data_IF_164039822558
#
_entry.id   IF_164039822558
#
_cell.length_a   1.000
_cell.length_b   1.000
_cell.length_c   1.000
_cell.angle_alpha   90.00
_cell.angle_beta   90.00
_cell.angle_gamma   90.00
#
_symmetry.space_group_name_H-M   'P 1'
#
loop_
_entity.id
_entity.type
_entity.pdbx_description
1 polymer ?
#
# COMPACT_ATOMS: atom_id res chain seq x y z
N UNK A 1 0.36 -14.96 16.78
CA UNK A 1 -0.72 -14.90 16.58
C UNK A 1 -1.68 -15.78 15.60
N UNK A 2 -2.97 -16.02 15.81
CA UNK A 2 -3.22 -16.52 15.01
C UNK A 2 -3.93 -15.60 14.12
N UNK A 3 -4.96 -15.99 12.26
CA UNK A 3 -5.54 -15.56 11.88
C UNK A 3 -6.70 -14.83 12.36
N UNK A 4 -6.86 -15.58 12.79
CA UNK A 4 -8.45 -14.67 13.55
C UNK A 4 -8.01 -13.30 14.62
N UNK A 5 -7.08 -13.55 15.33
CA UNK A 5 -6.29 -12.36 16.04
C UNK A 5 -5.63 -11.47 15.38
N UNK A 6 -5.06 -11.79 14.04
CA UNK A 6 -4.62 -10.59 13.03
C UNK A 6 -6.37 -10.04 12.69
N UNK A 7 -7.10 -10.57 12.26
CA UNK A 7 -8.32 -9.96 11.16
C UNK A 7 -8.62 -8.87 12.91
N UNK A 8 -9.33 -9.40 13.84
CA UNK A 8 -9.55 -8.62 14.76
C UNK A 8 -8.54 -7.86 15.24
N UNK A 9 -7.32 -7.45 14.87
CA UNK A 9 -6.52 -6.25 15.12
C UNK A 9 -6.67 -5.35 13.90
N UNK A 10 -6.55 -6.07 12.79
CA UNK A 10 -7.37 -4.89 11.45
C UNK A 10 -8.22 -4.34 11.68
N UNK A 11 -9.53 -5.08 12.02
CA UNK A 11 -10.33 -4.58 12.18
C UNK A 11 -10.81 -3.36 13.45
N UNK A 12 -9.99 -3.92 14.28
CA UNK A 12 -9.67 -2.59 15.43
C UNK A 12 -9.34 -1.23 14.53
N UNK A 13 -8.28 -1.42 14.04
CA UNK A 13 -7.76 -0.24 13.46
C UNK A 13 -8.47 0.37 12.29
N UNK A 14 -9.39 -0.58 11.73
CA UNK A 14 -10.22 -0.16 10.98
C UNK A 14 -11.91 -0.32 10.78
N UNK A 15 -12.27 0.59 12.21
CA UNK A 15 -13.69 0.06 12.44
C UNK A 15 -14.57 0.02 11.74
N UNK A 16 -14.72 1.10 10.29
CA UNK A 16 -15.62 1.26 9.05
C UNK A 16 -15.34 0.64 7.91
N UNK A 17 -14.63 -0.46 7.89
CA UNK A 17 -14.24 -1.26 6.79
C UNK A 17 -12.96 -2.37 7.33
N UNK A 18 -14.08 -3.21 7.99
CA UNK A 18 -13.96 -4.36 8.63
C UNK A 18 -13.32 -5.45 7.22
N UNK A 19 -11.85 -6.18 7.63
CA UNK A 19 -11.53 -7.45 6.90
C UNK A 19 -12.63 -8.08 6.02
N UNK A 20 -12.72 -8.63 4.84
CA UNK A 20 -13.43 -8.97 4.18
C UNK A 20 -12.29 -9.46 2.59
N UNK A 21 -12.03 -11.29 2.75
CA UNK A 21 -11.60 -10.84 1.31
C UNK A 21 -11.97 -10.26 0.11
N UNK A 22 -10.86 -10.07 -0.95
CA UNK A 22 -10.82 -9.35 -1.99
C UNK A 22 -11.00 -9.95 -3.39
N UNK A 23 -11.94 -9.72 -4.05
CA UNK A 23 -11.87 -10.77 -5.35
C UNK A 23 -10.90 -10.45 -6.03
N UNK A 24 -10.31 -11.56 -6.71
CA UNK A 24 -9.09 -11.24 -7.39
C UNK A 24 -7.51 -11.24 -7.00
N UNK A 25 -7.72 -11.27 -5.26
CA UNK A 25 -6.57 -10.82 -4.69
C UNK A 25 -6.28 -12.08 -3.75
N UNK A 26 -4.81 -12.83 -4.20
CA UNK A 26 -4.09 -13.55 -3.38
C UNK A 26 -3.81 -13.36 -2.08
N UNK A 27 -4.10 -14.16 -0.95
CA UNK A 27 -4.25 -13.91 0.65
C UNK A 27 -3.31 -14.84 0.71
N UNK A 28 -2.25 -14.08 1.62
CA UNK A 28 -0.78 -14.33 2.46
C UNK A 28 -0.79 -14.50 4.00
N UNK A 29 -0.50 -15.11 4.56
CA UNK A 29 -0.68 -15.00 6.24
C UNK A 29 0.42 -16.06 6.96
N UNK A 30 0.92 -15.02 7.46
CA UNK A 30 2.42 -15.23 7.92
C UNK A 30 1.92 -15.49 9.88
N UNK A 31 1.82 -16.30 10.74
CA UNK A 31 1.25 -16.11 12.06
C UNK A 31 2.30 -15.34 13.06
N UNK A 32 3.38 -15.13 12.95
CA UNK A 32 4.55 -13.75 13.31
C UNK A 32 4.28 -12.64 12.98
N UNK A 33 3.89 -12.20 11.42
CA UNK A 33 3.99 -10.92 10.63
C UNK A 33 2.59 -10.58 10.53
N UNK A 34 1.51 -10.78 9.99
CA UNK A 34 0.28 -10.68 9.53
C UNK A 34 -0.41 -11.39 8.87
N UNK A 35 -0.97 -10.73 8.14
CA UNK A 35 -1.41 -10.98 6.53
C UNK A 35 -1.60 -9.76 5.87
N UNK A 36 -1.34 -10.49 4.58
CA UNK A 36 -1.77 -9.20 2.83
C UNK A 36 -2.45 -9.95 1.85
N UNK A 37 -3.03 -9.43 1.50
CA UNK A 37 -2.96 -9.65 -0.10
C UNK A 37 -2.56 -8.85 -1.30
N UNK A 38 -2.51 -9.76 -2.36
CA UNK A 38 -1.98 -9.01 -3.41
C UNK A 38 -2.50 -9.77 -4.64
N UNK A 39 -3.18 -8.52 -5.61
CA UNK A 39 -3.61 -8.50 -6.92
C UNK A 39 -1.97 -8.12 -8.15
N UNK A 40 -2.12 -9.03 -8.68
CA UNK A 40 -1.29 -8.36 -10.34
C UNK A 40 -2.36 -7.59 -11.33
N UNK A 41 -1.88 -6.24 -11.57
CA UNK A 41 -2.98 -5.38 -12.03
C UNK A 41 -1.67 -5.43 -13.83
N UNK A 42 -1.72 -5.90 -15.05
CA UNK A 42 -1.16 -5.65 -15.74
C UNK A 42 0.43 -6.10 -15.12
N UNK A 43 1.55 -4.90 -15.77
CA UNK A 43 2.88 -4.91 -15.18
C UNK A 43 3.33 -4.30 -13.48
N UNK A 44 2.08 -3.99 -13.05
CA UNK A 44 1.91 -3.94 -11.83
C UNK A 44 1.74 -4.83 -10.53
N UNK A 45 2.39 -4.78 -9.52
CA UNK A 45 1.43 -5.86 -8.64
C UNK A 45 0.72 -4.87 -7.58
N UNK A 46 -0.21 -4.81 -6.88
CA UNK A 46 -1.14 -4.43 -6.26
C UNK A 46 -1.21 -4.98 -4.51
N UNK A 47 -0.51 -4.14 -3.62
CA UNK A 47 -1.04 -4.71 -2.17
C UNK A 47 -2.24 -4.30 -1.73
N UNK A 48 -3.51 -4.95 -1.37
CA UNK A 48 -4.03 -4.72 -0.85
C UNK A 48 -4.71 -4.87 0.79
N UNK A 49 -5.60 -5.48 1.41
CA UNK A 49 -5.30 -5.36 2.81
C UNK A 49 -4.46 -5.90 3.80
N UNK A 50 -4.29 -5.43 4.56
CA UNK A 50 -3.04 -5.64 4.93
C UNK A 50 -3.16 -5.71 6.58
N UNK A 51 -2.37 -6.43 7.57
CA UNK A 51 -2.31 -6.13 9.05
C UNK A 51 -0.60 -6.86 9.32
N UNK A 52 -0.45 -6.07 10.25
CA UNK A 52 0.83 -6.50 11.24
C UNK A 52 2.16 -5.68 10.06
N UNK A 53 3.48 -6.35 10.06
CA UNK A 53 4.34 -6.02 9.63
C UNK A 53 4.50 -5.25 7.90
N UNK A 54 4.27 -4.42 7.69
CA UNK A 54 4.08 -4.22 6.28
C UNK A 54 5.15 -4.23 5.42
N UNK A 55 6.62 -4.06 6.15
CA UNK A 55 7.99 -3.85 5.75
C UNK A 55 8.07 -4.84 4.96
N UNK A 56 7.77 -6.75 6.02
CA UNK A 56 7.96 -7.81 5.48
C UNK A 56 7.69 -7.98 4.55
N UNK A 57 5.89 -7.52 4.30
CA UNK A 57 5.27 -8.31 3.33
C UNK A 57 5.74 -7.51 2.38
N UNK A 58 5.92 -5.90 1.99
CA UNK A 58 6.72 -5.69 0.90
C UNK A 58 7.58 -5.64 0.36
N UNK A 59 8.52 -6.09 0.98
CA UNK A 59 10.08 -6.41 0.84
C UNK A 59 9.99 -7.99 0.12
N UNK A 60 9.28 -9.18 0.68
CA UNK A 60 8.96 -10.39 -0.03
C UNK A 60 7.97 -10.80 -1.40
N UNK A 61 7.07 -9.88 -1.24
CA UNK A 61 6.30 -9.45 -2.24
C UNK A 61 7.27 -8.80 -3.36
N UNK A 62 7.78 -8.08 -3.26
CA UNK A 62 9.20 -7.33 -4.12
C UNK A 62 9.79 -8.34 -4.88
N UNK A 63 10.49 -9.02 -3.98
CA UNK A 63 11.38 -10.11 -4.57
C UNK A 63 10.94 -11.51 -4.84
N UNK A 64 9.74 -11.62 -4.68
CA UNK A 64 9.24 -13.01 -4.95
C UNK A 64 8.64 -12.25 -6.72
N UNK A 65 7.92 -10.92 -7.31
CA UNK A 65 7.52 -10.36 -8.17
C UNK A 65 8.63 -9.81 -9.46
N UNK A 66 9.87 -9.53 -8.32
CA UNK A 66 11.10 -9.15 -9.13
C UNK A 66 11.61 -9.95 -10.26
N UNK A 67 11.43 -11.15 -9.95
CA UNK A 67 11.52 -12.85 -10.76
C UNK A 67 11.35 -12.69 -11.74
N UNK A 68 9.86 -12.18 -11.75
CA UNK A 68 8.94 -12.10 -13.10
C UNK A 68 8.79 -10.73 -13.84
N UNK A 69 10.07 -10.23 -13.51
CA UNK A 69 10.24 -9.07 -13.85
C UNK A 69 9.31 -7.69 -14.27
N UNK A 70 8.53 -8.14 -12.80
CA UNK A 70 7.26 -7.07 -12.73
C UNK A 70 8.43 -5.84 -11.69
N UNK A 71 8.17 -4.87 -12.29
CA UNK A 71 8.93 -3.65 -11.43
C UNK A 71 8.66 -2.27 -11.19
N UNK A 72 7.15 -2.13 -11.27
CA UNK A 72 6.11 -1.47 -10.21
C UNK A 72 5.30 -2.30 -8.74
N UNK A 73 4.80 -1.51 -8.05
CA UNK A 73 4.30 -1.93 -7.07
C UNK A 73 3.47 -1.11 -6.83
N UNK A 74 2.19 -0.68 -5.88
CA UNK A 74 1.25 0.29 -6.04
C UNK A 74 0.27 -0.44 -4.75
N UNK A 75 -0.07 0.54 -4.33
CA UNK A 75 -1.34 0.79 -2.52
C UNK A 75 -2.05 1.55 -2.78
N UNK A 76 -3.82 1.85 -2.71
CA UNK A 76 -4.10 2.17 -2.28
C UNK A 76 -4.56 2.46 -0.66
N UNK A 77 -4.54 3.88 -0.04
CA UNK A 77 -3.96 4.72 0.70
C UNK A 77 -5.30 5.29 1.47
N UNK A 78 -5.94 5.39 2.04
CA UNK A 78 -7.53 6.08 2.71
C UNK A 78 -6.98 7.31 3.80
N UNK A 79 -5.40 6.93 4.32
CA UNK A 79 -4.80 7.66 5.84
C UNK A 79 -4.67 8.99 5.52
N UNK A 80 -5.01 9.83 6.34
CA UNK A 80 -4.99 11.42 6.01
C UNK A 80 -3.44 11.40 6.39
N UNK A 81 -2.73 10.77 7.20
CA UNK A 81 -1.67 11.35 7.46
C UNK A 81 -0.70 10.80 6.69
N UNK A 82 -1.28 10.77 5.31
CA UNK A 82 -0.39 10.28 3.87
C UNK A 82 1.39 10.48 3.53
N UNK A 83 1.65 11.40 4.56
CA UNK A 83 2.93 12.09 4.33
C UNK A 83 4.15 11.00 5.56
N UNK A 84 3.35 11.20 6.19
CA UNK A 84 3.59 10.09 7.67
C UNK A 84 3.79 8.66 7.36
N UNK A 85 2.98 8.31 6.78
CA UNK A 85 2.56 7.12 6.04
C UNK A 85 3.82 6.70 4.96
N UNK A 86 4.41 8.04 4.24
CA UNK A 86 5.82 7.55 2.83
C UNK A 86 6.87 7.12 3.48
N UNK A 87 6.88 8.16 4.77
CA UNK A 87 8.39 8.41 5.75
C UNK A 87 8.81 7.22 6.45
N UNK A 88 7.62 6.51 6.86
CA UNK A 88 7.42 5.38 7.36
C UNK A 88 8.14 3.92 6.63
N UNK A 89 7.62 4.21 5.63
CA UNK A 89 8.91 3.55 4.27
C UNK A 89 10.05 3.87 3.72
N UNK A 90 10.31 4.62 4.37
CA UNK A 90 11.52 5.06 3.78
C UNK A 90 11.72 6.15 2.27
N UNK A 91 10.56 6.80 2.43
CA UNK A 91 10.91 7.74 1.16
C UNK A 91 10.76 9.24 1.86
N UNK A 92 10.96 10.57 0.76
CA UNK A 92 10.99 11.55 1.27
C UNK A 92 10.42 12.05 -0.05
N UNK A 93 10.13 13.53 -0.26
CA UNK A 93 9.30 13.94 -0.70
C UNK A 93 10.20 14.95 -1.62
N UNK A 94 10.57 14.59 -2.87
CA UNK A 94 11.58 15.34 -3.90
C UNK A 94 11.03 16.49 -4.22
N UNK A 95 9.61 16.75 -4.98
CA UNK A 95 8.90 17.38 -5.60
C UNK A 95 7.43 17.21 -5.00
N UNK A 96 6.72 18.48 -5.26
CA UNK A 96 5.11 18.58 -4.76
C UNK A 96 4.57 19.27 -5.89
N UNK A 97 3.61 18.85 -6.91
CA UNK A 97 2.38 19.28 -7.79
C UNK A 97 1.42 19.58 -7.10
N UNK A 98 1.13 20.97 -7.61
CA UNK A 98 -0.46 21.55 -6.74
C UNK A 98 -1.75 21.23 -7.96
N UNK A 99 -2.31 20.74 -7.63
CA UNK A 99 -3.72 20.66 -8.79
C UNK A 99 -4.64 21.03 -8.94
N UNK A 100 -5.40 21.49 -9.86
CA UNK A 100 -6.75 22.05 -10.11
C UNK A 100 -7.79 22.71 -8.98
N UNK A 101 -7.99 21.16 -8.49
CA UNK A 101 -8.74 21.40 -7.19
C UNK A 101 -8.43 21.42 -5.62
N UNK A 102 -7.28 21.57 -5.90
CA UNK A 102 -6.08 22.21 -4.72
C UNK A 102 -5.83 21.03 -4.04
N UNK A 103 -5.95 19.70 -4.17
CA UNK A 103 -5.36 18.64 -4.04
C UNK A 103 -3.51 18.66 -4.28
N UNK A 104 -2.85 17.77 -3.87
CA UNK A 104 -1.38 17.74 -4.06
C UNK A 104 -0.41 16.07 -4.74
N UNK A 105 0.08 16.30 -5.56
CA UNK A 105 0.93 15.31 -6.03
C UNK A 105 2.17 14.94 -5.43
N UNK A 106 2.66 14.32 -4.69
CA UNK A 106 4.40 13.98 -4.58
C UNK A 106 4.97 13.22 -5.13
N UNK A 107 6.12 13.39 -5.60
CA UNK A 107 6.68 12.57 -6.13
C UNK A 107 8.27 12.85 -5.04
N UNK A 108 7.93 11.49 -4.83
CA UNK A 108 9.05 10.93 -3.97
C UNK A 108 10.50 9.84 -4.24
N UNK A 109 11.62 9.74 -3.31
CA UNK A 109 12.57 8.69 -3.32
C UNK A 109 12.61 8.19 -2.54
N UNK A 110 13.08 7.10 -2.41
CA UNK A 110 13.78 6.56 -1.35
C UNK A 110 14.75 6.57 -0.85
N UNK A 111 15.19 6.85 0.44
CA UNK A 111 16.46 7.39 1.38
C UNK A 111 17.56 6.58 0.93
N UNK A 112 17.28 5.06 0.71
CA UNK A 112 18.70 4.54 0.38
C UNK A 112 18.50 3.60 -0.53
N UNK A 113 18.01 3.89 -0.89
CA UNK A 113 18.23 3.10 -2.55
C UNK A 113 17.34 3.99 -3.84
N UNK A 114 17.85 5.41 -3.64
CA UNK A 114 17.11 6.34 -4.70
C UNK A 114 16.16 6.06 -5.67
N UNK A 115 15.03 4.50 -4.97
CA UNK A 115 14.02 4.67 -5.88
C UNK A 115 12.92 5.25 -5.76
N UNK A 116 12.47 5.82 -6.96
CA UNK A 116 11.25 6.67 -7.22
C UNK A 116 10.10 5.72 -6.40
N UNK A 117 9.21 7.00 -5.93
CA UNK A 117 7.60 6.54 -5.66
C UNK A 117 6.83 7.51 -6.19
N UNK A 118 5.57 7.85 -6.25
CA UNK A 118 4.45 8.53 -6.54
C UNK A 118 3.19 8.37 -5.78
N UNK A 119 2.82 9.60 -5.18
CA UNK A 119 1.58 9.82 -4.36
C UNK A 119 0.61 10.24 -4.80
N UNK A 120 -0.78 9.73 -5.97
CA UNK A 120 -1.23 10.29 -6.45
C UNK A 120 -2.55 10.58 -5.88
N UNK A 121 -3.50 11.80 -6.05
CA UNK A 121 -4.75 12.09 -5.09
C UNK A 121 -5.86 11.54 -6.04
N UNK A 122 -7.05 12.11 -5.79
CA UNK A 122 -7.93 11.67 -7.15
C UNK A 122 -8.81 10.44 -7.04
N UNK A 123 -8.24 9.02 -6.11
CA UNK A 123 -8.83 7.82 -6.14
C UNK A 123 -10.11 7.90 -5.44
N UNK A 124 -11.01 7.01 -5.07
CA UNK A 124 -12.14 6.67 -4.54
C UNK A 124 -11.75 5.44 -3.99
N UNK A 125 -12.00 4.96 -2.62
CA UNK A 125 -11.98 3.60 -1.91
C UNK A 125 -13.19 3.05 -1.83
N UNK A 126 -13.70 2.33 -3.37
CA UNK A 126 -14.93 1.54 -3.49
C UNK A 126 -15.67 0.78 -2.94
N UNK A 127 -15.31 0.14 -1.72
CA UNK A 127 -15.76 0.00 -0.03
C UNK A 127 -16.20 0.74 0.67
N UNK A 128 -15.90 2.23 0.85
CA UNK A 128 -16.60 2.79 2.00
C UNK A 128 -16.44 4.26 1.17
N UNK A 129 -16.46 4.57 -0.38
CA UNK A 129 -16.49 5.95 -0.98
C UNK A 129 -15.54 7.14 -0.37
N UNK A 130 -14.67 6.46 0.24
CA UNK A 130 -13.85 7.39 1.11
C UNK A 130 -13.03 7.99 -0.21
N UNK A 131 -12.24 9.21 -0.02
CA UNK A 131 -11.33 9.67 -1.08
C UNK A 131 -9.54 9.09 -0.37
N UNK A 132 -8.96 8.78 -1.56
CA UNK A 132 -7.64 8.08 -1.41
C UNK A 132 -6.73 8.36 -2.20
N UNK A 133 -5.60 8.24 -1.64
CA UNK A 133 -4.30 8.50 -2.83
C UNK A 133 -3.91 7.16 -3.48
N UNK A 134 -3.61 7.21 -4.62
CA UNK A 134 -2.66 5.79 -5.25
C UNK A 134 -1.11 6.07 -4.91
N UNK A 135 -0.53 5.34 -4.19
CA UNK A 135 0.36 5.08 -4.11
C UNK A 135 1.83 3.99 -4.79
N UNK A 136 2.50 4.65 -5.81
CA UNK A 136 2.91 3.47 -7.26
C UNK A 136 5.04 4.22 -6.46
N UNK A 137 5.19 2.48 -6.48
CA UNK A 137 7.10 2.87 -6.72
C UNK A 137 7.45 1.81 -7.24
N UNK A 138 9.05 2.26 -7.51
CA UNK A 138 9.92 1.21 -8.31
C UNK A 138 10.27 -0.11 -7.52
N UNK A 139 9.96 -1.39 -7.85
CA UNK A 139 10.65 -2.62 -7.55
C UNK A 139 11.86 -2.45 -7.79
#
# INVERSE_FOLDING_TARGET
>A
MTLYEWIAFYNKKNPNDPFQPSDGFTFFFVPEKGFCEIRMLGDMVILGQLAGDARFFKEKVEAAVRKLGIREGGTLCIRREILAYIRLFGYRIERTESLPDGTKRYFCAHRDTGKLGLVSPGYTYDKTGELAYLITWEI
#
